data_IF_768280897704
#
_entry.id   IF_768280897704
#
_cell.length_a   1.000
_cell.length_b   1.000
_cell.length_c   1.000
_cell.angle_alpha   90.00
_cell.angle_beta   90.00
_cell.angle_gamma   90.00
#
_symmetry.space_group_name_H-M   'P 1'
#
loop_
_entity.id
_entity.type
_entity.pdbx_description
1 polymer ?
#
# COMPACT_ATOMS: atom_id res chain seq x y z
N UNK A 1 0.64 -21.59 -21.06
CA UNK A 1 -0.55 -20.95 -19.90
C UNK A 1 -2.10 -21.11 -21.04
N UNK A 2 -3.01 -22.08 -20.24
CA UNK A 2 -4.02 -22.38 -21.01
C UNK A 2 -5.42 -21.31 -20.97
N UNK A 3 -5.57 -20.38 -21.84
CA UNK A 3 -6.72 -19.70 -22.03
C UNK A 3 -8.03 -20.58 -20.85
N UNK A 4 -8.71 -19.88 -20.33
CA UNK A 4 -9.72 -20.85 -19.72
C UNK A 4 -10.60 -20.78 -20.80
N UNK A 5 -11.62 -22.27 -20.46
CA UNK A 5 -12.23 -22.25 -21.63
C UNK A 5 -13.65 -21.79 -21.77
N UNK A 6 -13.60 -21.44 -23.07
CA UNK A 6 -14.60 -20.35 -23.18
C UNK A 6 -15.74 -21.08 -23.21
N UNK A 7 -16.36 -20.08 -21.95
CA UNK A 7 -17.94 -20.90 -21.67
C UNK A 7 -19.06 -19.96 -22.63
N UNK A 8 -19.38 -21.01 -23.45
CA UNK A 8 -21.15 -20.91 -24.62
C UNK A 8 -22.00 -20.55 -23.41
N UNK A 9 -21.92 -19.19 -22.94
CA UNK A 9 -22.92 -18.40 -22.30
C UNK A 9 -24.37 -18.49 -22.84
N UNK A 10 -24.55 -18.70 -23.97
CA UNK A 10 -25.93 -19.23 -24.81
C UNK A 10 -26.31 -20.75 -24.76
N UNK A 11 -25.33 -21.36 -23.83
CA UNK A 11 -26.19 -22.96 -23.45
C UNK A 11 -26.57 -23.18 -21.96
N UNK A 12 -26.77 -22.31 -21.04
CA UNK A 12 -26.64 -22.56 -19.84
C UNK A 12 -28.01 -22.24 -19.79
N UNK A 13 -28.58 -22.68 -18.47
CA UNK A 13 -29.80 -22.56 -17.59
C UNK A 13 -29.79 -21.32 -17.21
N UNK A 14 -30.90 -20.69 -16.67
CA UNK A 14 -31.40 -19.46 -15.95
C UNK A 14 -30.69 -19.66 -14.38
N UNK A 15 -31.04 -20.89 -14.21
CA UNK A 15 -30.35 -21.18 -12.90
C UNK A 15 -28.79 -20.86 -13.16
N UNK A 16 -27.75 -21.19 -14.12
CA UNK A 16 -26.22 -21.39 -14.20
C UNK A 16 -25.99 -19.91 -14.34
N UNK A 17 -27.24 -18.96 -15.37
CA UNK A 17 -26.50 -17.99 -15.96
C UNK A 17 -26.75 -16.71 -14.21
N UNK A 18 -27.24 -17.35 -13.41
CA UNK A 18 -27.28 -16.42 -11.90
C UNK A 18 -26.56 -16.73 -10.88
N UNK A 19 -25.71 -18.00 -11.07
CA UNK A 19 -24.84 -18.93 -10.15
C UNK A 19 -23.66 -17.79 -10.70
N UNK A 20 -23.63 -17.75 -12.30
CA UNK A 20 -22.33 -17.34 -12.71
C UNK A 20 -22.42 -15.64 -12.70
N UNK A 21 -23.26 -14.41 -12.53
CA UNK A 21 -23.76 -13.73 -12.31
C UNK A 21 -23.17 -13.51 -10.79
N UNK A 22 -23.24 -13.89 -9.92
CA UNK A 22 -23.25 -13.95 -8.74
C UNK A 22 -21.51 -14.07 -7.91
N UNK A 23 -21.04 -15.38 -8.71
CA UNK A 23 -19.55 -15.31 -9.00
C UNK A 23 -19.35 -14.11 -9.18
N UNK A 24 -19.48 -13.48 -10.82
CA UNK A 24 -19.04 -12.91 -11.49
C UNK A 24 -19.09 -10.91 -10.08
N UNK A 25 -19.95 -10.94 -9.44
CA UNK A 25 -19.96 -9.88 -8.87
C UNK A 25 -19.19 -10.48 -7.07
N UNK A 26 -19.12 -11.21 -7.05
CA UNK A 26 -18.00 -11.54 -5.87
C UNK A 26 -16.74 -10.93 -6.45
N UNK A 27 -16.23 -11.28 -7.19
CA UNK A 27 -14.92 -11.45 -7.92
C UNK A 27 -14.63 -9.57 -8.07
N UNK A 28 -15.56 -8.74 -9.03
CA UNK A 28 -15.73 -7.62 -9.51
C UNK A 28 -15.67 -7.11 -7.96
N UNK A 29 -16.27 -7.17 -6.61
CA UNK A 29 -15.92 -6.73 -5.31
C UNK A 29 -14.88 -6.82 -5.01
N UNK A 30 -13.91 -8.06 -5.17
CA UNK A 30 -12.72 -8.37 -4.30
C UNK A 30 -11.93 -7.71 -4.99
N UNK A 31 -11.72 -7.72 -6.26
CA UNK A 31 -10.95 -6.72 -7.20
C UNK A 31 -10.72 -5.13 -7.00
N UNK A 32 -12.33 -4.26 -6.45
CA UNK A 32 -12.40 -3.47 -6.22
C UNK A 32 -11.90 -3.07 -4.82
N UNK A 33 -11.66 -3.75 -3.82
CA UNK A 33 -11.18 -3.72 -3.12
C UNK A 33 -9.70 -3.94 -2.39
N UNK A 34 -9.18 -4.54 -3.43
CA UNK A 34 -7.95 -4.87 -3.41
C UNK A 34 -7.19 -3.36 -3.85
N UNK A 35 -7.71 -2.99 -5.01
CA UNK A 35 -7.20 -1.78 -5.97
C UNK A 35 -7.38 -0.79 -4.71
N UNK A 36 -8.61 -0.76 -3.72
CA UNK A 36 -8.80 0.71 -3.20
C UNK A 36 -7.15 0.11 -1.72
N UNK A 37 -7.38 -0.89 -1.30
CA UNK A 37 -6.06 -1.09 -0.64
C UNK A 37 -4.77 -1.10 -1.27
N UNK A 38 -4.52 -1.12 -2.29
CA UNK A 38 -3.16 -0.65 -3.10
C UNK A 38 -3.26 0.58 -3.13
N UNK A 39 -4.05 0.83 -3.33
CA UNK A 39 -4.06 2.64 -3.51
C UNK A 39 -3.48 3.56 -2.35
N UNK A 40 -4.26 2.96 -1.01
CA UNK A 40 -4.12 3.50 0.22
C UNK A 40 -2.60 3.69 0.78
N UNK A 41 -2.65 2.37 0.44
CA UNK A 41 -0.68 1.80 0.59
C UNK A 41 -0.05 2.45 0.61
N UNK A 42 -0.28 2.82 -1.06
CA UNK A 42 0.95 3.71 -2.16
C UNK A 42 0.57 5.00 -1.73
N UNK A 43 -0.34 5.59 -1.03
CA UNK A 43 0.10 6.77 -0.29
C UNK A 43 0.23 7.04 1.04
N UNK A 44 -0.17 6.13 1.69
CA UNK A 44 0.31 6.18 2.93
C UNK A 44 2.45 6.06 2.47
N UNK A 45 2.67 5.42 1.55
CA UNK A 45 4.41 5.32 1.50
C UNK A 45 4.31 6.41 0.83
N UNK A 46 3.78 7.35 0.24
CA UNK A 46 4.18 8.57 -0.69
C UNK A 46 4.17 9.27 0.90
N UNK A 47 3.13 9.54 1.21
CA UNK A 47 3.69 10.85 2.77
C UNK A 47 4.47 9.87 3.67
N UNK A 48 4.92 8.52 3.67
CA UNK A 48 6.17 8.66 4.49
C UNK A 48 7.23 9.21 4.02
N UNK A 49 7.32 9.31 2.82
CA UNK A 49 8.76 9.53 2.20
C UNK A 49 8.83 11.14 2.35
N UNK A 50 7.78 11.65 1.98
CA UNK A 50 7.31 12.97 2.40
C UNK A 50 7.99 13.29 3.34
N UNK A 51 7.38 12.74 4.66
CA UNK A 51 7.52 12.95 6.02
C UNK A 51 9.39 12.82 6.47
N UNK A 52 10.00 11.66 5.50
CA UNK A 52 11.33 11.37 5.83
C UNK A 52 12.50 12.34 4.94
N UNK A 53 11.84 13.02 3.86
CA UNK A 53 12.41 14.43 3.36
C UNK A 53 12.19 15.57 4.43
N UNK A 54 11.48 15.69 5.10
CA UNK A 54 11.12 16.79 5.77
C UNK A 54 11.71 16.69 7.00
N UNK A 55 11.82 15.58 7.69
CA UNK A 55 12.82 15.10 8.73
C UNK A 55 13.77 15.75 9.06
N UNK A 56 14.54 15.03 7.85
CA UNK A 56 15.84 15.15 7.11
C UNK A 56 16.35 16.40 6.91
N UNK A 57 15.33 17.42 6.62
CA UNK A 57 15.77 19.37 6.45
C UNK A 57 16.20 19.95 8.38
N UNK A 58 15.39 18.91 9.06
CA UNK A 58 15.12 19.75 10.51
C UNK A 58 16.53 18.81 11.41
N UNK A 59 17.03 20.72 12.03
CA UNK A 59 18.13 20.18 12.76
C UNK A 59 18.13 19.40 13.69
N UNK A 60 18.99 18.82 14.26
CA UNK A 60 19.59 18.30 15.89
C UNK A 60 18.89 19.21 16.74
N UNK A 61 17.99 18.36 18.27
CA UNK A 61 17.50 18.93 19.04
C UNK A 61 16.25 20.46 18.88
N UNK A 62 15.66 20.04 17.31
CA UNK A 62 14.25 21.14 17.42
C UNK A 62 13.15 19.76 18.18
N UNK A 63 12.62 20.49 18.67
CA UNK A 63 11.26 20.67 19.45
C UNK A 63 10.06 20.40 18.50
N UNK A 64 9.44 19.12 18.96
CA UNK A 64 8.24 18.49 17.63
C UNK A 64 7.15 18.42 19.14
N UNK A 65 6.04 17.98 18.37
CA UNK A 65 4.90 17.02 18.83
C UNK A 65 5.23 15.84 18.41
N UNK A 66 5.48 14.62 19.06
CA UNK A 66 4.95 13.36 18.94
C UNK A 66 3.71 13.04 19.37
N UNK A 67 2.66 12.09 18.44
CA UNK A 67 1.54 11.61 18.59
C UNK A 67 1.82 10.26 19.57
N UNK A 68 1.08 10.21 21.21
CA UNK A 68 0.86 9.33 21.96
C UNK A 68 -0.32 8.44 21.43
N UNK A 69 -0.98 9.37 21.35
CA UNK A 69 -2.27 8.56 21.30
C UNK A 69 -2.85 9.38 19.68
N UNK A 70 -4.12 8.75 19.30
CA UNK A 70 -4.89 9.42 18.39
C UNK A 70 -5.22 10.93 18.71
N UNK A 71 -5.68 11.02 20.09
CA UNK A 71 -6.31 12.86 20.48
C UNK A 71 -5.13 13.28 21.30
N UNK A 72 -3.94 12.59 21.49
CA UNK A 72 -2.58 13.21 22.57
C UNK A 72 -1.68 13.43 21.71
N UNK A 73 -0.98 14.05 21.95
CA UNK A 73 0.59 15.03 21.59
C UNK A 73 1.13 14.98 22.67
N UNK A 74 2.44 14.63 23.24
CA UNK A 74 3.72 15.10 23.58
C UNK A 74 5.02 15.80 23.07
N UNK A 75 5.51 16.78 23.75
CA UNK A 75 6.43 17.42 23.42
C UNK A 75 7.58 16.59 23.37
N UNK A 76 8.39 16.42 22.52
CA UNK A 76 9.53 15.76 22.38
C UNK A 76 10.77 16.41 21.77
N UNK A 77 12.04 15.91 21.79
CA UNK A 77 13.10 16.49 20.72
C UNK A 77 13.90 15.71 19.68
N UNK A 78 13.99 16.10 18.15
CA UNK A 78 14.37 15.55 18.06
C UNK A 78 16.24 14.99 17.95
N UNK A 79 16.50 13.82 18.51
CA UNK A 79 17.97 13.75 18.63
C UNK A 79 18.73 13.37 17.21
N UNK A 80 17.94 12.33 16.38
CA UNK A 80 18.80 11.97 15.33
C UNK A 80 17.92 12.27 13.87
N UNK A 81 18.66 12.86 13.16
CA UNK A 81 17.94 13.43 11.80
C UNK A 81 18.67 12.40 10.39
N UNK A 82 19.51 11.85 10.86
CA UNK A 82 20.04 10.78 9.76
C UNK A 82 19.89 9.55 9.84
N UNK A 83 19.19 9.01 10.94
CA UNK A 83 18.57 7.34 10.83
C UNK A 83 17.25 7.29 10.94
N UNK A 84 16.25 6.02 10.45
CA UNK A 84 14.99 5.96 10.72
C UNK A 84 14.93 4.33 11.08
N UNK A 85 14.26 3.91 11.90
CA UNK A 85 13.87 2.67 11.93
C UNK A 85 12.83 2.44 10.33
N UNK A 86 12.95 1.37 9.88
CA UNK A 86 12.39 0.60 8.84
C UNK A 86 11.43 -0.86 9.07
N UNK A 87 10.01 -0.84 9.18
CA UNK A 87 9.59 -1.92 9.00
C UNK A 87 9.70 -3.17 7.74
N UNK A 88 10.31 -4.18 8.27
CA UNK A 88 10.34 -5.34 7.32
C UNK A 88 9.05 -6.15 7.12
N UNK A 89 8.52 -6.62 8.08
CA UNK A 89 7.23 -7.60 8.25
C UNK A 89 7.59 -8.53 9.33
N UNK A 90 6.86 -9.38 9.60
CA UNK A 90 7.00 -10.24 11.22
C UNK A 90 7.14 -9.40 12.08
N UNK A 91 7.14 -8.26 12.28
CA UNK A 91 7.40 -7.69 13.73
C UNK A 91 9.02 -7.07 13.81
N UNK A 92 9.40 -7.06 12.68
CA UNK A 92 11.29 -7.05 12.57
C UNK A 92 10.88 -5.47 12.20
N UNK A 93 12.13 -4.63 12.85
CA UNK A 93 12.78 -3.13 12.21
C UNK A 93 13.71 -3.28 12.27
N UNK A 94 14.30 -2.54 10.95
CA UNK A 94 15.52 -2.32 10.25
C UNK A 94 16.09 -0.90 10.56
N UNK A 95 17.42 -0.35 11.18
CA UNK A 95 18.14 0.82 11.17
C UNK A 95 19.01 0.97 9.44
N UNK A 96 18.23 2.00 9.22
CA UNK A 96 18.97 2.65 7.94
C UNK A 96 19.02 3.82 8.13
N UNK A 97 19.39 4.38 7.15
CA UNK A 97 19.86 5.91 7.14
C UNK A 97 18.62 6.48 5.97
N UNK A 98 18.46 7.56 6.16
CA UNK A 98 17.49 8.77 5.59
C UNK A 98 16.90 8.17 4.17
N UNK A 99 18.10 8.09 3.63
CA UNK A 99 18.69 7.99 2.03
C UNK A 99 18.08 6.60 1.75
N UNK A 100 18.35 5.51 2.85
CA UNK A 100 18.13 4.25 2.33
C UNK A 100 16.46 4.30 2.78
N UNK A 101 16.34 4.72 3.48
CA UNK A 101 15.02 4.52 4.13
C UNK A 101 13.76 5.41 2.70
N UNK A 102 14.21 6.24 2.30
CA UNK A 102 13.90 6.72 1.13
C UNK A 102 13.57 5.71 -0.11
N UNK A 103 14.98 5.41 -0.59
CA UNK A 103 14.72 4.43 -1.61
C UNK A 103 13.84 3.12 -1.14
N UNK A 104 13.63 2.61 0.30
CA UNK A 104 12.88 1.54 0.19
C UNK A 104 11.56 1.90 0.41
N UNK A 105 10.91 2.83 0.38
CA UNK A 105 9.12 4.15 0.81
C UNK A 105 9.55 3.85 -1.10
N UNK A 106 10.22 4.63 -1.75
CA UNK A 106 10.07 4.40 -3.15
C UNK A 106 10.33 3.11 -4.15
N UNK A 107 11.05 1.98 -3.74
CA UNK A 107 10.98 0.99 -4.75
C UNK A 107 9.23 0.10 -3.78
N UNK A 108 8.56 0.17 -2.81
CA UNK A 108 7.57 -0.14 -2.41
C UNK A 108 6.38 0.49 -2.81
N UNK A 109 6.46 1.66 -2.96
CA UNK A 109 5.52 2.29 -4.39
C UNK A 109 5.49 1.85 -5.36
N UNK A 110 6.92 1.55 -6.05
CA UNK A 110 7.02 0.90 -7.76
C UNK A 110 6.10 -0.31 -7.78
N UNK A 111 6.49 -1.57 -6.74
CA UNK A 111 5.82 -2.53 -6.67
C UNK A 111 4.42 -2.66 -6.47
N UNK A 112 3.92 -1.16 -5.48
CA UNK A 112 2.36 -1.43 -5.46
C UNK A 112 2.27 -0.78 -6.88
N UNK A 113 2.36 0.36 -7.66
CA UNK A 113 2.04 1.07 -8.57
C UNK A 113 1.85 -0.36 -10.03
N UNK A 114 3.24 -1.37 -9.99
CA UNK A 114 3.04 -2.24 -10.48
C UNK A 114 2.12 -3.10 -10.51
N UNK A 115 1.89 -4.05 -9.37
CA UNK A 115 0.85 -4.65 -9.13
C UNK A 115 -0.62 -4.11 -8.55
N UNK A 116 -0.85 -2.96 -9.23
CA UNK A 116 -2.45 -1.79 -10.00
C UNK A 116 -2.46 -2.10 -11.15
N UNK A 117 -1.38 -1.93 -11.84
CA UNK A 117 -1.63 -1.91 -13.12
C UNK A 117 -1.81 -3.58 -13.95
N UNK A 118 -1.15 -4.02 -13.02
CA UNK A 118 -1.51 -5.95 -13.46
C UNK A 118 -3.07 -6.01 -13.01
N UNK A 119 -3.50 -5.83 -11.82
CA UNK A 119 -4.43 -5.60 -11.61
C UNK A 119 -5.60 -4.97 -12.20
N UNK A 120 -5.44 -3.91 -12.91
CA UNK A 120 -6.09 -3.15 -13.97
C UNK A 120 -6.01 -3.97 -15.26
N UNK A 121 -5.07 -4.21 -15.69
CA UNK A 121 -5.28 -5.11 -17.42
C UNK A 121 -6.16 -6.31 -16.75
N UNK A 122 -6.13 -7.26 -15.41
CA UNK A 122 -6.56 -8.54 -15.82
C UNK A 122 -8.31 -8.24 -15.49
N UNK A 123 -8.63 -6.51 -15.42
CA UNK A 123 -10.18 -6.07 -15.82
C UNK A 123 -10.58 -5.57 -16.57
N UNK A 124 -9.95 -5.44 -17.86
CA UNK A 124 -9.76 -4.91 -19.35
C UNK A 124 -9.66 -6.17 -20.39
#
# INVERSE_FOLDING_TARGET
MASPPRIEVEKLSVEQLKALKEQTDLEVNLLQDSLTKIRSAATRLENASAALHDLSLRPKGKKMLVPLTASLYVPGTLDDSEKVLVDVGTGYFIEKTMTEGKEYCERKINLLKSNFDELVEVCY
#
